data_IF_249498627897
#
_entry.id   IF_249498627897
#
_cell.length_a   1.000
_cell.length_b   1.000
_cell.length_c   1.000
_cell.angle_alpha   90.00
_cell.angle_beta   90.00
_cell.angle_gamma   90.00
#
_symmetry.space_group_name_H-M   'P 1'
#
loop_
_entity.id
_entity.type
_entity.pdbx_description
1 polymer ?
#
# COMPACT_ATOMS: atom_id res chain seq x y z
N UNK A 1 -20.33 11.30 -19.81
CA UNK A 1 -19.11 10.87 -19.33
C UNK A 1 -19.49 10.25 -18.17
N UNK A 2 -19.27 8.85 -18.22
CA UNK A 2 -18.84 7.97 -17.16
C UNK A 2 -17.87 7.96 -15.97
N UNK A 3 -17.49 9.11 -15.52
CA UNK A 3 -16.71 8.73 -14.49
C UNK A 3 -16.82 7.72 -13.56
N UNK A 4 -15.58 7.22 -13.60
CA UNK A 4 -15.18 5.92 -13.14
C UNK A 4 -14.37 6.57 -11.94
N UNK A 5 -15.43 5.87 -10.99
CA UNK A 5 -14.99 6.97 -9.17
C UNK A 5 -13.72 6.28 -8.90
N UNK A 6 -12.99 6.86 -8.15
CA UNK A 6 -11.73 6.37 -7.42
C UNK A 6 -12.07 5.80 -6.25
N UNK A 7 -11.83 4.32 -5.97
CA UNK A 7 -11.91 3.39 -5.28
C UNK A 7 -11.36 3.78 -3.68
N UNK A 8 -12.13 3.69 -2.80
CA UNK A 8 -11.69 3.96 -1.42
C UNK A 8 -12.41 2.46 -0.15
N UNK A 9 -11.48 2.10 0.46
CA UNK A 9 -11.98 1.47 1.73
C UNK A 9 -11.38 2.31 2.74
N UNK A 10 -12.69 1.77 3.88
CA UNK A 10 -12.29 2.11 5.50
C UNK A 10 -11.74 1.24 6.41
N UNK A 11 -11.10 0.81 7.04
CA UNK A 11 -10.98 -0.16 7.89
C UNK A 11 -11.42 0.43 9.32
N UNK A 12 -12.07 -0.41 9.93
CA UNK A 12 -12.70 0.11 11.36
C UNK A 12 -12.30 -1.10 12.13
N UNK A 13 -11.20 -0.69 12.97
CA UNK A 13 -10.77 -1.81 14.11
C UNK A 13 -12.03 -2.13 15.30
N UNK A 14 -12.46 -3.12 15.66
CA UNK A 14 -13.52 -4.03 16.27
C UNK A 14 -12.67 -4.19 17.93
N UNK A 15 -13.25 -4.15 18.89
CA UNK A 15 -13.15 -4.29 20.44
C UNK A 15 -11.69 -5.71 19.90
N UNK A 16 -11.99 -6.62 19.71
CA UNK A 16 -12.09 -8.01 19.71
C UNK A 16 -10.39 -8.25 18.49
N UNK A 17 -10.25 -7.02 17.76
CA UNK A 17 -9.12 -7.01 17.14
C UNK A 17 -9.02 -7.36 15.61
N UNK A 18 -10.14 -7.70 15.17
CA UNK A 18 -10.88 -7.65 14.03
C UNK A 18 -11.02 -6.32 13.02
N UNK A 19 -11.03 -6.60 12.14
CA UNK A 19 -11.75 -4.54 11.26
C UNK A 19 -12.75 -5.44 10.12
N UNK A 20 -13.72 -4.56 10.17
CA UNK A 20 -14.66 -4.31 9.16
C UNK A 20 -14.07 -3.67 8.29
N UNK A 21 -14.29 -4.01 7.00
CA UNK A 21 -14.24 -3.17 5.71
C UNK A 21 -15.03 -2.77 5.09
N UNK A 22 -15.02 -1.29 4.60
CA UNK A 22 -16.53 -0.63 3.97
C UNK A 22 -15.78 -0.13 2.58
N UNK A 23 -16.42 -0.41 1.65
CA UNK A 23 -16.09 0.35 0.46
C UNK A 23 -16.58 1.37 -0.27
N UNK A 24 -16.02 2.35 -0.79
CA UNK A 24 -16.81 3.69 -1.39
C UNK A 24 -16.02 3.74 -2.82
N UNK A 25 -17.59 3.84 -3.94
CA UNK A 25 -16.43 4.11 -4.99
C UNK A 25 -15.97 5.57 -5.24
N UNK A 26 -16.33 6.39 -4.71
CA UNK A 26 -16.26 8.39 -4.43
C UNK A 26 -15.41 8.43 -3.39
N UNK A 27 -15.34 7.74 -2.35
CA UNK A 27 -14.12 8.60 -1.51
C UNK A 27 -12.79 8.16 -1.37
N UNK A 28 -12.14 7.78 -2.41
CA UNK A 28 -11.06 7.79 -3.48
C UNK A 28 -10.45 8.85 -4.22
N UNK A 29 -11.72 9.88 -4.51
CA UNK A 29 -10.88 10.97 -4.86
C UNK A 29 -9.96 12.15 -4.33
N UNK A 30 -9.24 13.10 -5.12
CA UNK A 30 -8.27 13.88 -4.85
C UNK A 30 -8.94 14.71 -3.33
N UNK A 31 -10.28 15.10 -4.06
CA UNK A 31 -10.93 16.06 -2.69
C UNK A 31 -11.11 15.33 -1.77
N UNK A 32 -11.22 13.88 -1.54
CA UNK A 32 -11.99 13.27 -0.02
C UNK A 32 -10.56 13.57 0.75
N UNK A 33 -9.44 13.21 0.07
CA UNK A 33 -8.16 12.31 0.27
C UNK A 33 -7.64 13.76 1.18
N UNK A 34 -7.61 14.80 0.24
CA UNK A 34 -7.03 16.48 0.76
C UNK A 34 -8.09 17.06 2.22
N UNK A 35 -9.25 16.56 2.03
CA UNK A 35 -10.06 17.03 3.07
C UNK A 35 -9.93 16.37 4.26
N UNK A 36 -9.58 15.15 4.62
CA UNK A 36 -8.99 14.44 5.15
C UNK A 36 -8.23 15.11 5.79
N UNK A 37 -7.00 14.98 4.89
CA UNK A 37 -5.29 15.48 5.40
C UNK A 37 -5.42 16.63 5.38
N UNK A 38 -6.22 17.49 5.91
CA UNK A 38 -6.01 18.57 5.67
C UNK A 38 -4.68 19.43 6.74
N UNK A 39 -4.57 20.81 6.61
CA UNK A 39 -3.21 21.61 7.48
C UNK A 39 -3.29 21.37 8.21
N UNK A 40 -4.29 21.52 9.11
CA UNK A 40 -4.59 21.76 10.52
C UNK A 40 -5.05 20.41 11.52
N UNK A 41 -5.41 19.53 10.54
CA UNK A 41 -4.55 17.54 10.86
C UNK A 41 -5.89 17.05 10.20
N UNK A 42 -6.09 15.82 10.84
CA UNK A 42 -7.07 14.55 10.49
C UNK A 42 -8.57 15.08 10.51
N UNK A 43 -9.28 15.46 9.77
CA UNK A 43 -10.77 15.28 9.98
C UNK A 43 -11.60 14.23 9.24
N UNK A 44 -11.53 13.44 10.40
CA UNK A 44 -12.84 12.24 9.99
C UNK A 44 -13.85 12.18 8.99
N UNK A 45 -14.58 13.63 9.71
CA UNK A 45 -16.12 13.67 9.43
C UNK A 45 -16.27 14.21 8.27
N UNK A 46 -15.23 14.74 7.03
CA UNK A 46 -15.15 13.92 5.80
C UNK A 46 -16.03 13.00 5.46
N UNK A 47 -15.33 12.18 5.97
CA UNK A 47 -15.51 10.43 4.81
C UNK A 47 -17.17 10.18 5.23
N UNK A 48 -17.79 10.79 6.38
CA UNK A 48 -19.58 11.36 6.48
C UNK A 48 -20.30 11.10 5.15
N UNK A 49 -19.63 12.09 4.03
CA UNK A 49 -20.10 12.50 2.92
C UNK A 49 -20.12 11.43 2.04
N UNK A 50 -19.59 9.95 2.07
CA UNK A 50 -19.68 9.28 0.69
C UNK A 50 -20.47 8.19 1.63
N UNK A 51 -21.19 7.53 0.36
CA UNK A 51 -21.29 6.17 0.65
C UNK A 51 -20.58 4.95 0.97
N UNK A 52 -20.74 4.13 2.37
CA UNK A 52 -19.96 3.08 2.31
C UNK A 52 -20.74 2.15 2.48
N UNK A 53 -20.69 1.28 1.62
CA UNK A 53 -21.08 -0.44 2.00
C UNK A 53 -20.13 -1.42 2.63
N UNK A 54 -20.53 -2.03 3.41
CA UNK A 54 -19.78 -3.28 4.62
C UNK A 54 -19.59 -4.50 3.51
N UNK A 55 -18.39 -4.56 3.17
CA UNK A 55 -17.59 -5.42 2.27
C UNK A 55 -17.42 -6.70 3.00
N UNK A 56 -16.49 -6.87 4.10
CA UNK A 56 -15.96 -8.28 4.90
C UNK A 56 -15.33 -7.94 6.40
N UNK A 57 -15.39 -9.08 7.10
CA UNK A 57 -14.92 -8.62 8.45
C UNK A 57 -14.11 -9.61 8.71
N UNK A 58 -12.80 -9.02 8.95
CA UNK A 58 -11.07 -10.60 9.38
C UNK A 58 -9.76 -9.38 10.28
N UNK A 59 -9.08 -10.47 10.49
CA UNK A 59 -7.84 -9.74 10.97
C UNK A 59 -7.19 -9.20 9.64
N UNK A 60 -6.51 -7.92 9.98
CA UNK A 60 -5.86 -6.84 9.18
C UNK A 60 -4.83 -7.87 8.14
N UNK A 61 -4.10 -8.88 8.46
CA UNK A 61 -3.62 -9.75 7.47
C UNK A 61 -3.99 -9.93 6.34
N UNK A 62 -4.99 -10.71 6.23
CA UNK A 62 -6.27 -11.15 5.21
C UNK A 62 -6.92 -10.16 4.69
N UNK A 63 -7.15 -9.16 4.98
CA UNK A 63 -7.58 -7.38 4.21
C UNK A 63 -6.84 -7.29 3.57
N UNK A 64 -5.29 -7.01 4.22
CA UNK A 64 -4.12 -6.43 3.03
C UNK A 64 -4.26 -7.50 1.86
N UNK A 65 -3.86 -8.67 2.31
CA UNK A 65 -3.98 -10.03 1.25
C UNK A 65 -5.12 -9.96 0.23
N UNK A 66 -5.84 -9.46 0.63
CA UNK A 66 -7.04 -9.01 -0.31
C UNK A 66 -7.70 -8.05 -1.12
N UNK A 67 -6.24 -6.98 -0.80
CA UNK A 67 -6.65 -5.74 -1.59
C UNK A 67 -5.97 -5.45 -2.60
N UNK A 68 -7.17 -4.99 -3.83
CA UNK A 68 -7.04 -4.23 -4.96
C UNK A 68 -5.75 -3.27 -4.94
N UNK A 69 -4.75 -3.32 -5.02
CA UNK A 69 -3.53 -2.06 -5.28
C UNK A 69 -3.50 -1.56 -6.18
N UNK A 70 -3.92 -1.88 -7.18
CA UNK A 70 -4.21 -0.84 -8.64
C UNK A 70 -5.57 -0.21 -8.82
N UNK A 71 -6.96 -0.44 -8.49
CA UNK A 71 -7.91 -0.05 -8.43
C UNK A 71 -8.34 0.66 -6.76
N UNK A 72 -7.89 0.61 -6.31
CA UNK A 72 -7.89 0.91 -4.74
C UNK A 72 -6.93 2.39 -4.66
N UNK A 73 -7.68 3.91 -4.41
CA UNK A 73 -7.07 4.99 -4.50
C UNK A 73 -6.53 5.16 -2.80
N UNK A 74 -7.64 5.51 -1.73
CA UNK A 74 -6.84 5.04 -1.05
C UNK A 74 -7.66 4.52 0.29
N UNK A 75 -7.04 4.12 1.43
CA UNK A 75 -7.25 3.49 2.67
C UNK A 75 -7.45 3.91 3.83
N UNK A 76 -8.61 3.93 4.52
CA UNK A 76 -8.49 4.98 5.47
C UNK A 76 -9.04 4.42 6.95
N UNK A 77 -7.44 4.19 7.79
CA UNK A 77 -7.96 3.05 9.06
C UNK A 77 -8.69 4.39 9.77
N UNK A 78 -9.63 3.95 10.49
CA UNK A 78 -10.17 4.84 11.51
C UNK A 78 -10.33 4.05 12.72
N UNK A 79 -10.16 4.52 13.95
CA UNK A 79 -9.42 4.62 15.66
C UNK A 79 -10.71 5.83 15.94
N UNK A 80 -10.93 5.32 17.10
CA UNK A 80 -12.13 6.44 17.91
C UNK A 80 -11.45 7.75 18.34
N UNK A 81 -9.90 7.60 18.02
CA UNK A 81 -9.03 9.03 18.23
C UNK A 81 -8.57 9.90 16.76
N UNK A 82 -8.52 8.97 15.99
CA UNK A 82 -7.73 9.29 14.85
C UNK A 82 -8.44 8.51 13.30
N UNK A 83 -7.75 9.14 12.25
CA UNK A 83 -8.18 8.56 11.07
C UNK A 83 -6.37 8.17 10.36
N UNK A 84 -5.88 7.44 10.26
CA UNK A 84 -4.54 6.81 9.27
C UNK A 84 -5.03 7.25 7.87
N UNK A 85 -4.36 7.72 6.97
CA UNK A 85 -4.58 7.51 5.39
C UNK A 85 -3.50 6.87 4.78
N UNK A 86 -3.40 5.55 4.00
CA UNK A 86 -2.53 5.14 3.36
C UNK A 86 -2.87 5.33 1.76
N UNK A 87 -1.89 5.29 0.94
CA UNK A 87 -2.25 5.49 -0.45
C UNK A 87 -1.61 3.71 -0.81
N UNK A 88 -2.68 2.87 -1.76
CA UNK A 88 -2.00 1.55 -1.97
C UNK A 88 -0.97 2.18 -3.19
N UNK A 89 -0.22 0.94 -3.33
CA UNK A 89 0.88 1.04 -3.97
C UNK A 89 1.66 -0.34 -4.68
N UNK A 90 0.58 -0.50 -5.94
CA UNK A 90 1.11 -1.52 -6.54
C UNK A 90 2.23 -1.74 -6.73
N UNK A 91 3.25 -3.00 -6.69
CA UNK A 91 4.37 -2.87 -7.59
C UNK A 91 5.01 -2.78 -8.55
N UNK A 92 4.17 -3.99 -9.41
CA UNK A 92 3.98 -4.37 -10.73
C UNK A 92 5.20 -5.29 -10.85
N UNK A 93 6.57 -5.54 -10.47
CA UNK A 93 7.08 -6.14 -11.04
C UNK A 93 6.89 -7.85 -11.36
N UNK A 94 6.05 -8.59 -10.90
CA UNK A 94 5.95 -10.08 -11.13
C UNK A 94 5.85 -9.74 -12.57
N UNK A 95 5.22 -9.04 -13.34
CA UNK A 95 5.59 -9.08 -14.80
C UNK A 95 6.95 -9.68 -15.58
N UNK A 96 7.97 -9.10 -14.73
CA UNK A 96 9.32 -9.50 -14.83
C UNK A 96 9.84 -10.29 -14.25
N UNK A 97 9.55 -11.39 -13.52
CA UNK A 97 9.82 -12.55 -12.58
C UNK A 97 10.20 -13.63 -13.44
N UNK A 98 11.28 -14.40 -13.69
CA UNK A 98 11.72 -15.80 -14.19
C UNK A 98 10.60 -16.91 -13.83
N UNK A 99 10.03 -17.84 -14.31
CA UNK A 99 9.27 -19.03 -13.66
C UNK A 99 10.70 -19.75 -12.09
N UNK A 100 10.12 -19.81 -11.21
CA UNK A 100 10.76 -20.29 -10.33
C UNK A 100 11.12 -19.07 -9.53
N UNK A 101 10.63 -18.18 -9.21
CA UNK A 101 11.03 -16.88 -8.71
C UNK A 101 9.70 -16.72 -7.93
N UNK A 102 9.45 -17.41 -6.26
CA UNK A 102 7.94 -16.97 -5.99
C UNK A 102 8.26 -15.36 -5.39
N UNK A 103 7.59 -14.53 -6.29
CA UNK A 103 7.35 -13.65 -5.81
C UNK A 103 5.83 -13.89 -4.86
N UNK A 104 5.55 -13.73 -4.44
CA UNK A 104 3.69 -13.13 -3.82
C UNK A 104 2.86 -12.72 -4.74
N UNK A 105 2.21 -13.63 -5.66
CA UNK A 105 1.46 -13.23 -6.52
C UNK A 105 0.27 -12.01 -6.14
N UNK A 106 0.60 -10.67 -6.99
CA UNK A 106 -0.24 -9.70 -5.81
C UNK A 106 0.07 -8.68 -5.12
N UNK A 107 1.21 -8.81 -4.81
CA UNK A 107 1.80 -7.30 -4.28
C UNK A 107 2.07 -5.95 -4.36
N UNK A 108 1.15 -5.26 -3.16
CA UNK A 108 1.24 -3.82 -3.10
C UNK A 108 1.23 -2.94 -1.56
N UNK A 109 1.99 -2.43 -1.69
CA UNK A 109 2.26 -1.63 -0.45
C UNK A 109 1.47 -0.53 0.03
N UNK A 110 0.95 -0.59 1.27
CA UNK A 110 0.40 1.06 1.95
C UNK A 110 1.46 1.48 2.56
N UNK A 111 1.30 2.58 2.01
CA UNK A 111 2.23 4.06 2.18
C UNK A 111 1.37 4.88 2.87
N UNK A 112 1.45 4.92 4.42
CA UNK A 112 0.85 6.41 4.80
C UNK A 112 1.14 7.78 4.84
N UNK A 113 0.84 8.33 4.74
CA UNK A 113 0.18 9.73 4.49
C UNK A 113 0.03 10.77 5.28
N UNK A 114 0.58 11.86 5.66
CA UNK A 114 0.41 12.39 6.64
C UNK A 114 -0.15 14.09 6.38
N UNK A 115 0.01 14.27 4.84
CA UNK A 115 -0.55 15.17 4.10
C UNK A 115 -0.80 14.54 3.00
N UNK A 116 -1.29 16.47 2.19
CA UNK A 116 -1.73 16.13 0.36
C UNK A 116 -0.25 15.96 0.11
N UNK A 117 0.66 16.95 0.69
CA UNK A 117 2.26 16.81 -0.35
C UNK A 117 2.60 15.19 -0.06
N UNK A 118 2.42 14.69 1.07
CA UNK A 118 3.46 13.27 1.18
C UNK A 118 1.97 12.40 -0.06
N UNK A 119 1.14 12.34 0.26
CA UNK A 119 0.01 11.83 -0.79
C UNK A 119 0.13 12.09 -2.52
N UNK A 120 0.34 13.12 -2.76
CA UNK A 120 1.53 13.57 -4.37
C UNK A 120 2.65 12.92 -4.55
N UNK A 121 3.52 13.06 -3.68
CA UNK A 121 5.06 13.04 -3.77
C UNK A 121 5.11 11.17 -3.74
N UNK A 122 4.33 10.51 -2.52
CA UNK A 122 4.37 9.16 -2.75
C UNK A 122 3.54 8.08 -4.04
N UNK A 123 2.79 8.92 -4.93
CA UNK A 123 1.93 8.68 -6.03
C UNK A 123 3.35 8.82 -7.54
N UNK A 124 3.64 10.20 -7.14
CA UNK A 124 5.07 10.46 -8.10
C UNK A 124 6.00 9.76 -8.01
N UNK A 125 6.07 9.31 -6.75
CA UNK A 125 7.76 8.70 -6.58
C UNK A 125 7.81 7.75 -6.68
N UNK A 126 6.33 6.92 -6.31
CA UNK A 126 6.75 5.39 -6.48
C UNK A 126 6.94 4.66 -8.22
N UNK A 127 5.71 5.98 -8.84
CA UNK A 127 6.38 5.97 -10.54
C UNK A 127 7.17 6.13 -11.28
N UNK A 128 8.54 6.99 -9.92
CA UNK A 128 9.92 6.85 -10.91
C UNK A 128 10.53 5.81 -10.10
N UNK A 129 10.46 5.47 -8.85
CA UNK A 129 11.05 4.17 -8.38
C UNK A 129 10.85 3.02 -9.00
N UNK A 130 9.58 2.47 -9.32
CA UNK A 130 9.09 1.62 -10.23
C UNK A 130 9.58 1.55 -11.84
N UNK A 131 9.81 2.54 -12.35
CA UNK A 131 10.54 2.65 -14.04
C UNK A 131 11.81 2.19 -13.52
N UNK A 132 12.97 2.84 -12.51
CA UNK A 132 13.92 2.69 -12.48
C UNK A 132 14.47 1.48 -12.19
N UNK A 133 13.77 1.10 -11.00
CA UNK A 133 13.91 -0.66 -10.52
C UNK A 133 13.75 -1.35 -11.99
N UNK A 134 12.42 -1.35 -12.62
CA UNK A 134 12.01 -2.08 -13.90
C UNK A 134 13.71 -2.04 -14.94
N UNK A 135 13.89 -0.94 -15.06
CA UNK A 135 15.38 -0.35 -15.70
C UNK A 135 16.77 -1.57 -15.18
N UNK A 136 16.49 -1.26 -14.15
CA UNK A 136 17.55 -2.10 -13.67
C UNK A 136 17.63 -3.61 -13.65
N UNK A 137 16.52 -3.66 -13.53
CA UNK A 137 16.10 -5.36 -13.52
C UNK A 137 16.57 -6.03 -15.07
N UNK A 138 15.86 -5.18 -15.90
CA UNK A 138 16.29 -4.80 -17.70
C UNK A 138 17.45 -5.50 -18.14
N UNK A 139 18.59 -4.75 -17.23
CA UNK A 139 19.84 -4.07 -17.37
C UNK A 139 20.91 -5.41 -17.19
N UNK A 140 19.90 -6.25 -15.62
CA UNK A 140 20.83 -7.21 -15.13
C UNK A 140 21.39 -6.79 -13.64
N UNK A 141 21.32 -5.22 -13.86
CA UNK A 141 21.34 -5.04 -12.42
C UNK A 141 21.47 -5.52 -11.29
N UNK A 142 19.83 -5.41 -11.31
CA UNK A 142 19.47 -6.09 -10.28
C UNK A 142 18.33 -7.45 -10.79
N UNK A 143 17.90 -8.32 -10.09
CA UNK A 143 16.92 -9.67 -9.80
C UNK A 143 15.79 -8.68 -9.68
N UNK A 144 14.86 -9.48 -9.73
CA UNK A 144 13.23 -8.93 -9.18
C UNK A 144 13.17 -9.08 -7.88
N UNK A 145 13.57 -9.77 -7.40
CA UNK A 145 13.63 -10.19 -6.22
C UNK A 145 14.95 -8.84 -5.23
N UNK A 146 15.72 -8.52 -6.07
CA UNK A 146 16.46 -7.43 -5.06
C UNK A 146 15.76 -6.10 -5.62
N UNK A 147 14.96 -5.71 -6.62
CA UNK A 147 14.06 -4.37 -7.12
C UNK A 147 13.36 -4.31 -6.11
N UNK A 148 12.13 -5.89 -6.17
CA UNK A 148 11.06 -5.17 -5.14
C UNK A 148 11.26 -4.94 -3.72
N UNK A 149 12.60 -5.64 -3.08
CA UNK A 149 13.60 -5.32 -1.73
C UNK A 149 13.08 -3.59 -1.60
N UNK A 150 14.04 -3.11 -2.36
CA UNK A 150 14.68 -1.97 -2.59
C UNK A 150 13.09 -1.01 -2.63
N UNK A 151 12.47 -1.61 -3.67
CA UNK A 151 10.74 -1.01 -3.39
C UNK A 151 10.32 -0.33 -2.14
N UNK A 152 10.29 -2.06 -1.57
CA UNK A 152 9.18 -1.89 -0.07
C UNK A 152 10.26 -1.03 1.20
N UNK A 153 11.68 -0.97 0.68
CA UNK A 153 12.32 -0.45 1.69
C UNK A 153 12.22 1.47 1.53
N UNK A 154 11.58 1.60 0.42
CA UNK A 154 12.01 2.53 0.04
C UNK A 154 10.85 3.70 0.07
N UNK A 155 9.74 2.67 0.05
CA UNK A 155 8.47 2.95 0.13
C UNK A 155 7.95 2.90 1.99
N UNK A 156 8.16 2.00 2.65
CA UNK A 156 8.06 1.70 4.08
C UNK A 156 8.88 1.86 4.55
N UNK A 157 9.10 3.07 5.74
CA UNK A 157 10.12 3.20 6.51
C UNK A 157 9.44 2.55 7.74
N UNK A 158 8.25 1.87 7.67
CA UNK A 158 7.94 1.19 9.23
C UNK A 158 7.40 -0.34 8.65
N UNK A 159 7.64 -1.20 9.30
CA UNK A 159 7.11 -2.83 9.16
C UNK A 159 5.76 -2.80 9.36
N UNK A 160 4.71 -1.92 9.71
CA UNK A 160 3.27 -2.40 9.95
C UNK A 160 2.48 -2.55 8.85
N UNK A 161 2.85 -1.83 8.07
CA UNK A 161 2.24 -1.46 6.35
C UNK A 161 2.90 -2.25 4.97
N UNK A 162 3.54 -3.77 5.54
CA UNK A 162 3.89 -4.62 4.81
C UNK A 162 2.94 -5.34 4.69
N UNK A 163 2.13 -5.93 4.26
CA UNK A 163 0.89 -7.05 3.79
C UNK A 163 2.04 -8.61 4.13
N UNK A 164 1.24 -9.61 5.02
CA UNK A 164 2.03 -10.63 5.43
C UNK A 164 3.13 -11.38 5.05
N UNK A 165 3.03 -11.82 3.68
CA UNK A 165 3.29 -12.31 2.66
C UNK A 165 4.12 -11.42 1.78
N UNK A 166 5.21 -10.28 2.53
CA UNK A 166 5.71 -9.54 1.95
C UNK A 166 6.68 -9.51 3.21
N UNK A 167 6.26 -9.16 4.24
CA UNK A 167 6.89 -9.77 5.39
C UNK A 167 8.07 -10.78 5.83
N UNK A 168 6.94 -11.52 5.40
CA UNK A 168 7.96 -13.36 5.67
C UNK A 168 8.58 -13.25 4.38
N UNK A 169 8.37 -12.91 3.37
CA UNK A 169 9.48 -13.10 2.14
C UNK A 169 10.44 -12.06 2.52
N UNK A 170 10.93 -10.77 3.21
CA UNK A 170 11.69 -10.33 3.16
C UNK A 170 12.51 -10.69 4.33
N UNK A 171 11.96 -11.47 5.60
CA UNK A 171 12.60 -12.34 6.53
C UNK A 171 13.31 -13.51 5.74
N UNK A 172 12.64 -14.18 4.93
CA UNK A 172 13.58 -15.75 4.25
C UNK A 172 14.89 -15.39 3.73
N UNK A 173 15.45 -14.22 3.15
CA UNK A 173 16.84 -14.16 2.83
C UNK A 173 17.53 -13.47 3.44
N UNK A 174 17.25 -12.55 4.75
CA UNK A 174 18.25 -11.94 5.73
C UNK A 174 19.43 -12.90 6.30
N UNK A 175 18.77 -14.09 6.11
CA UNK A 175 20.08 -15.24 6.63
C UNK A 175 20.73 -15.56 5.34
N UNK A 176 20.54 -15.93 4.06
CA UNK A 176 21.13 -16.58 2.63
C UNK A 176 21.92 -15.21 2.18
N UNK A 177 21.51 -14.17 2.03
CA UNK A 177 22.18 -12.85 1.16
C UNK A 177 23.00 -11.55 2.04
N UNK A 178 23.99 -12.05 2.33
CA UNK A 178 25.66 -11.59 2.94
C UNK A 178 26.35 -12.15 2.06
N UNK A 179 27.47 -11.86 1.28
CA UNK A 179 28.58 -12.86 0.63
C UNK A 179 29.58 -12.86 1.93
N UNK A 180 30.14 -13.94 2.25
CA UNK A 180 30.88 -13.82 3.62
C UNK A 180 32.40 -13.55 3.39
N UNK A 181 32.57 -11.72 3.47
CA UNK A 181 33.85 -11.30 3.07
C UNK A 181 33.61 -9.64 3.80
N UNK A 182 32.67 -9.17 4.38
CA UNK A 182 33.25 -7.88 5.09
C UNK A 182 32.20 -8.16 6.33
N UNK A 183 33.88 -8.03 7.49
CA UNK A 183 33.80 -7.90 8.51
C UNK A 183 35.00 -6.94 9.46
#
# INVERSE_FOLDING_TARGET
MVAVGERALALYEQLDGRYDVFASQWAGEWAAIAGVLASDGTHRAVLGRYRWERQVSGPRAALLAGLDYLSTAAVYELSPEAVRVSVPVWLGLDALAVEGEQLPVEFGVLVPVNGVHDAVRTRLGSRWLKAAAGRAVETGLLSVPQAVRLLVLFLLPASRDVPPPVAAWLDTDCCDSFPPGIR
#
